data_IF_917402696448
#
_entry.id   IF_917402696448
#
_cell.length_a   1.000
_cell.length_b   1.000
_cell.length_c   1.000
_cell.angle_alpha   90.00
_cell.angle_beta   90.00
_cell.angle_gamma   90.00
#
_symmetry.space_group_name_H-M   'P 1'
#
loop_
_entity.id
_entity.type
_entity.pdbx_description
1 polymer ?
#
# COMPACT_ATOMS: atom_id res chain seq x y z
N UNK A 1 33.83 -15.91 30.52
CA UNK A 1 32.05 -15.42 30.25
C UNK A 1 33.20 -14.09 29.03
N UNK A 2 32.99 -14.41 27.63
CA UNK A 2 33.85 -13.09 26.99
C UNK A 2 32.30 -12.34 26.08
N UNK A 3 31.84 -11.39 26.83
CA UNK A 3 30.95 -10.09 26.26
C UNK A 3 30.64 -10.32 24.80
N UNK A 4 30.03 -10.64 23.93
CA UNK A 4 30.05 -10.84 22.55
C UNK A 4 29.05 -9.14 22.13
N UNK A 5 30.04 -8.32 21.47
CA UNK A 5 30.00 -6.94 21.33
C UNK A 5 28.92 -7.64 19.60
N UNK A 6 27.75 -7.00 19.88
CA UNK A 6 26.86 -7.26 18.77
C UNK A 6 27.03 -5.46 18.00
N UNK A 7 27.86 -5.74 17.00
CA UNK A 7 28.22 -4.64 15.77
C UNK A 7 27.27 -4.81 14.41
N UNK A 8 26.65 -3.87 14.39
CA UNK A 8 25.53 -3.43 13.46
C UNK A 8 25.62 -4.28 12.40
N UNK A 9 24.72 -5.30 11.79
CA UNK A 9 24.79 -5.58 10.59
C UNK A 9 23.64 -5.67 10.18
N UNK A 10 22.21 -5.01 10.86
CA UNK A 10 21.11 -4.88 10.37
C UNK A 10 20.86 -4.48 8.78
N UNK A 11 21.20 -3.00 8.83
CA UNK A 11 20.91 -2.35 7.44
C UNK A 11 21.88 -2.91 6.36
N UNK A 12 22.81 -3.49 6.06
CA UNK A 12 23.22 -3.85 4.87
C UNK A 12 22.41 -5.17 4.47
N UNK A 13 21.92 -5.61 5.25
CA UNK A 13 21.39 -7.24 4.74
C UNK A 13 20.19 -7.33 4.21
N UNK A 14 19.23 -6.15 4.47
CA UNK A 14 17.97 -6.14 4.19
C UNK A 14 17.96 -5.52 2.24
N UNK A 15 18.68 -4.63 2.20
CA UNK A 15 19.02 -3.99 0.76
C UNK A 15 19.37 -4.82 -0.02
N UNK A 16 20.42 -5.95 0.16
CA UNK A 16 20.55 -7.02 -0.29
C UNK A 16 20.23 -7.93 -1.08
N UNK A 17 19.04 -8.34 0.29
CA UNK A 17 17.90 -9.41 -0.62
C UNK A 17 16.54 -8.70 -1.36
N UNK A 18 16.78 -7.81 -1.52
CA UNK A 18 15.25 -7.20 -1.97
C UNK A 18 15.64 -5.99 -3.14
N UNK A 19 16.74 -5.83 -3.42
CA UNK A 19 17.14 -5.55 -4.41
C UNK A 19 16.75 -3.90 -5.01
N UNK A 20 16.51 -3.27 -2.92
CA UNK A 20 16.22 -1.82 -3.22
C UNK A 20 17.71 -0.62 -3.22
N UNK A 21 17.31 0.26 -4.36
CA UNK A 21 18.65 0.88 -5.16
C UNK A 21 18.57 1.93 -3.66
N UNK A 22 19.68 1.85 -2.67
CA UNK A 22 19.64 3.20 -1.67
C UNK A 22 19.62 4.32 -2.27
N UNK A 23 18.36 5.59 -2.68
CA UNK A 23 18.97 6.45 -3.04
C UNK A 23 19.71 7.23 -2.24
N UNK A 24 20.97 7.74 -2.61
CA UNK A 24 21.70 8.17 -1.68
C UNK A 24 21.37 9.71 -1.30
N UNK A 25 20.94 9.22 0.20
CA UNK A 25 20.27 10.56 1.34
C UNK A 25 19.10 10.88 1.54
N UNK A 26 17.98 10.20 1.03
CA UNK A 26 16.94 10.10 1.37
C UNK A 26 16.40 8.80 1.70
N UNK A 27 15.64 8.81 3.19
CA UNK A 27 14.92 7.80 3.61
C UNK A 27 14.04 6.81 2.97
N UNK A 28 13.88 5.55 2.77
CA UNK A 28 12.99 4.52 2.14
C UNK A 28 11.87 5.15 2.86
N UNK A 29 10.37 5.06 2.14
CA UNK A 29 9.38 5.45 2.14
C UNK A 29 8.32 3.95 1.68
N UNK A 30 7.45 4.18 3.14
CA UNK A 30 6.23 3.55 2.68
C UNK A 30 4.97 3.73 3.12
N UNK A 31 4.01 3.68 2.26
CA UNK A 31 2.62 4.22 2.24
C UNK A 31 1.75 3.04 2.30
N UNK A 32 1.30 3.25 3.42
CA UNK A 32 0.06 2.12 3.73
C UNK A 32 -2.04 2.98 3.87
N UNK A 33 -2.54 1.86 2.92
CA UNK A 33 -3.89 2.33 2.66
C UNK A 33 -4.90 1.38 3.58
N UNK A 34 -5.56 2.55 4.47
CA UNK A 34 -6.87 1.83 5.00
C UNK A 34 -8.06 1.89 4.81
N UNK A 35 -8.44 0.48 4.13
CA UNK A 35 -9.54 0.67 3.32
C UNK A 35 -10.70 0.00 4.31
N UNK A 36 -10.78 0.66 5.87
CA UNK A 36 -11.75 0.29 6.79
C UNK A 36 -12.23 1.51 6.70
N UNK A 37 -13.84 1.47 6.72
CA UNK A 37 -14.88 2.55 7.11
C UNK A 37 -14.41 3.13 8.31
N UNK A 38 -13.99 2.73 9.43
CA UNK A 38 -13.04 3.33 10.45
C UNK A 38 -12.05 3.42 10.52
N UNK A 39 -11.76 5.17 10.86
CA UNK A 39 -10.82 5.47 11.07
C UNK A 39 -9.56 5.05 11.61
N UNK A 40 -9.78 4.55 12.99
CA UNK A 40 -9.15 4.16 13.83
C UNK A 40 -9.17 2.80 14.55
N UNK A 41 -10.21 2.21 12.99
CA UNK A 41 -10.21 0.54 13.83
C UNK A 41 -9.37 -0.65 13.30
N UNK A 42 -9.86 -1.98 14.15
CA UNK A 42 -8.60 -3.14 13.83
C UNK A 42 -8.16 -2.96 12.82
N UNK A 43 -8.18 -2.98 11.30
CA UNK A 43 -7.28 -2.56 10.48
C UNK A 43 -6.16 -1.57 10.71
N UNK A 44 -6.59 0.10 11.10
CA UNK A 44 -5.36 0.77 11.19
C UNK A 44 -5.04 0.49 12.30
N UNK A 45 -5.39 -0.25 13.45
CA UNK A 45 -4.20 -0.51 14.37
C UNK A 45 -3.11 -1.77 13.77
N UNK A 46 -3.55 -2.75 13.11
CA UNK A 46 -2.88 -3.87 12.80
C UNK A 46 -1.93 -2.88 11.53
N UNK A 47 -2.25 -1.90 10.62
CA UNK A 47 -1.43 -1.13 10.09
C UNK A 47 -0.18 -0.68 10.84
N UNK A 48 -0.59 -0.05 11.95
CA UNK A 48 0.60 0.81 12.63
C UNK A 48 1.15 -0.01 13.55
N UNK A 49 0.98 -0.93 13.76
CA UNK A 49 1.95 -1.99 14.11
C UNK A 49 2.65 -2.57 13.24
N UNK A 50 2.93 -2.91 12.13
CA UNK A 50 3.64 -2.74 11.30
C UNK A 50 4.29 -1.40 10.58
N UNK A 51 3.41 -0.21 10.68
CA UNK A 51 4.18 0.83 10.84
C UNK A 51 5.19 1.15 11.91
N UNK A 52 4.64 1.09 13.27
CA UNK A 52 5.84 1.53 14.02
C UNK A 52 6.82 0.68 13.95
N UNK A 53 7.34 -0.91 13.59
CA UNK A 53 8.13 -1.58 13.55
C UNK A 53 9.10 -1.00 12.30
N UNK A 54 8.34 -0.55 11.08
CA UNK A 54 9.23 0.08 9.76
C UNK A 54 10.15 1.38 10.28
N UNK A 55 9.22 2.51 11.37
CA UNK A 55 9.84 3.19 11.61
C UNK A 55 11.11 3.07 12.67
N UNK A 56 10.74 2.30 13.37
CA UNK A 56 12.40 1.42 14.38
C UNK A 56 13.16 1.40 13.57
N UNK A 57 13.12 0.68 12.13
CA UNK A 57 14.06 0.54 11.36
C UNK A 57 14.53 1.67 9.98
N UNK A 58 14.10 3.21 10.56
CA UNK A 58 14.42 4.65 10.06
C UNK A 58 13.78 4.78 8.94
N UNK A 59 12.63 3.57 8.45
CA UNK A 59 11.63 3.82 7.20
C UNK A 59 10.73 4.56 7.68
N UNK A 60 10.40 5.43 6.83
CA UNK A 60 9.06 6.41 6.84
C UNK A 60 8.02 5.78 6.51
N UNK A 61 6.48 6.35 7.14
CA UNK A 61 5.70 5.70 6.86
C UNK A 61 4.58 6.47 7.06
N UNK A 62 3.49 6.31 5.86
CA UNK A 62 2.16 7.04 6.04
C UNK A 62 0.74 6.58 5.99
N UNK A 63 0.49 6.14 6.89
CA UNK A 63 -1.04 5.73 6.94
C UNK A 63 -2.14 6.47 6.09
N UNK A 64 -2.62 6.20 4.75
CA UNK A 64 -3.57 6.73 4.63
C UNK A 64 -5.01 6.31 4.59
N UNK A 65 -5.99 6.89 4.95
CA UNK A 65 -7.43 6.60 5.26
C UNK A 65 -8.31 6.55 3.69
N UNK A 66 -8.50 5.78 3.49
CA UNK A 66 -9.40 5.29 2.02
C UNK A 66 -10.92 4.98 2.41
N UNK A 67 -11.22 3.83 2.88
CA UNK A 67 -12.57 3.25 3.29
C UNK A 67 -13.83 3.96 3.45
N UNK A 68 -13.35 5.15 3.91
CA UNK A 68 -14.76 6.21 4.17
C UNK A 68 -14.78 7.22 3.12
N UNK A 69 -14.01 6.97 2.40
CA UNK A 69 -14.63 8.18 0.46
C UNK A 69 -15.24 7.59 0.01
N UNK A 70 -15.97 8.48 -0.59
CA UNK A 70 -16.80 8.46 -2.04
C UNK A 70 -16.04 7.82 -3.39
N UNK A 71 -15.94 6.92 -3.28
CA UNK A 71 -14.39 6.08 -4.23
C UNK A 71 -15.85 5.99 -5.57
N UNK A 72 -16.27 6.40 -6.78
CA UNK A 72 -16.25 5.44 -8.15
C UNK A 72 -15.47 4.48 -8.18
N UNK A 73 -16.20 3.70 -8.33
CA UNK A 73 -15.34 2.09 -9.28
C UNK A 73 -14.71 2.60 -10.41
N UNK A 74 -13.30 1.70 -11.06
CA UNK A 74 -13.32 1.73 -12.32
C UNK A 74 -14.28 1.68 -13.48
N UNK A 75 -14.40 2.66 -14.57
CA UNK A 75 -15.34 2.51 -15.80
C UNK A 75 -14.42 1.53 -16.81
N UNK A 76 -13.22 1.36 -16.93
CA UNK A 76 -12.41 0.95 -17.88
C UNK A 76 -12.62 1.55 -19.17
N UNK A 77 -12.77 3.15 -18.95
CA UNK A 77 -13.09 3.84 -20.00
C UNK A 77 -11.95 4.28 -21.11
N UNK A 78 -10.77 3.58 -20.42
CA UNK A 78 -9.17 3.86 -21.03
C UNK A 78 -8.65 5.10 -21.42
N UNK A 79 -9.04 6.09 -20.95
CA UNK A 79 -8.67 7.55 -20.55
C UNK A 79 -6.65 7.74 -20.19
N UNK A 80 -6.90 6.88 -18.96
CA UNK A 80 -6.02 6.91 -18.46
C UNK A 80 -4.16 6.50 -19.17
N UNK A 81 -4.84 5.47 -19.95
CA UNK A 81 -4.19 4.90 -21.08
C UNK A 81 -4.10 6.07 -22.12
N UNK A 82 -4.91 7.04 -22.71
CA UNK A 82 -4.76 7.82 -23.67
C UNK A 82 -4.08 8.66 -23.48
N UNK A 83 -4.61 9.53 -22.16
CA UNK A 83 -3.30 10.41 -21.24
C UNK A 83 -2.27 10.48 -21.86
N UNK A 84 -2.00 9.51 -20.89
CA UNK A 84 -1.40 9.22 -20.08
C UNK A 84 -0.66 10.25 -19.33
N UNK A 85 -1.36 10.60 -18.64
CA UNK A 85 -0.82 11.75 -17.59
C UNK A 85 -0.96 11.18 -16.20
N UNK A 86 -0.99 10.07 -16.23
CA UNK A 86 -0.88 9.02 -14.60
C UNK A 86 -1.68 9.52 -13.78
N UNK A 87 -2.87 10.01 -14.19
CA UNK A 87 -4.56 10.12 -13.63
C UNK A 87 -5.50 9.53 -14.36
N UNK A 88 -6.45 9.22 -13.39
CA UNK A 88 -7.54 8.69 -13.90
C UNK A 88 -8.75 10.10 -14.14
N UNK A 89 -9.36 9.94 -15.01
CA UNK A 89 -10.26 11.19 -15.02
C UNK A 89 -11.02 11.45 -14.33
N UNK A 90 -11.48 10.55 -13.50
CA UNK A 90 -12.68 11.14 -12.10
C UNK A 90 -11.35 12.03 -11.50
N UNK A 91 -11.11 12.75 -10.86
CA UNK A 91 -10.42 13.68 -10.02
C UNK A 91 -10.73 13.94 -8.68
N UNK A 92 -11.59 13.87 -8.46
CA UNK A 92 -12.08 14.92 -6.99
C UNK A 92 -11.96 14.21 -5.90
N UNK A 93 -11.75 12.74 -6.43
CA UNK A 93 -12.17 11.64 -4.59
C UNK A 93 -10.94 11.67 -3.81
N UNK A 94 -9.75 12.06 -4.37
CA UNK A 94 -8.39 11.94 -3.94
C UNK A 94 -7.45 10.75 -4.48
N UNK A 95 -8.13 9.86 -5.59
CA UNK A 95 -7.58 8.62 -5.97
C UNK A 95 -5.83 9.29 -7.07
N UNK A 96 -6.22 10.25 -7.72
CA UNK A 96 -4.89 10.51 -8.32
C UNK A 96 -4.38 11.01 -7.15
N UNK A 97 -4.21 11.52 -6.19
CA UNK A 97 -2.95 12.42 -5.49
C UNK A 97 -2.69 10.94 -4.67
N UNK A 98 -3.03 10.04 -4.65
CA UNK A 98 -2.34 8.72 -3.60
C UNK A 98 -1.88 7.88 -4.90
N UNK A 99 -2.31 7.53 -5.84
CA UNK A 99 -1.50 7.42 -6.96
C UNK A 99 0.12 7.91 -7.75
N UNK A 100 0.05 9.26 -7.06
CA UNK A 100 1.05 10.07 -6.82
C UNK A 100 2.29 9.16 -5.42
N UNK A 101 1.51 9.47 -4.44
CA UNK A 101 2.01 9.27 -3.76
C UNK A 101 2.68 6.94 -3.45
N UNK A 102 2.21 6.43 -4.37
CA UNK A 102 2.28 5.49 -4.42
C UNK A 102 2.96 4.99 -5.13
N UNK A 103 3.32 5.75 -6.13
CA UNK A 103 4.29 6.13 -7.45
C UNK A 103 5.97 6.57 -6.56
N UNK A 104 5.85 7.13 -5.68
CA UNK A 104 6.53 8.00 -4.53
C UNK A 104 7.19 7.38 -3.61
N UNK A 105 6.45 6.12 -2.97
CA UNK A 105 6.90 5.17 -2.16
C UNK A 105 7.49 4.58 -2.96
N UNK A 106 8.82 3.80 -1.63
CA UNK A 106 9.41 2.50 -2.01
C UNK A 106 8.71 1.08 -1.41
N UNK A 107 7.61 0.91 -0.62
CA UNK A 107 6.82 -0.42 -0.64
C UNK A 107 5.41 0.41 0.00
N UNK A 108 4.32 -0.25 -0.12
CA UNK A 108 3.08 -0.20 -0.29
C UNK A 108 2.39 -1.59 0.82
N UNK A 109 1.79 -0.91 1.39
CA UNK A 109 0.76 -1.52 2.28
C UNK A 109 -0.51 -1.54 2.26
N UNK A 110 -1.06 -2.89 2.28
CA UNK A 110 -3.00 -2.37 1.81
C UNK A 110 -3.58 -3.48 2.91
N UNK A 111 -4.35 -2.52 3.70
CA UNK A 111 -5.43 -2.84 4.87
C UNK A 111 -6.48 -2.89 4.55
N UNK A 112 -7.34 -3.61 4.88
CA UNK A 112 -8.72 -4.25 4.69
C UNK A 112 -9.55 -5.17 5.36
N UNK A 113 -10.43 -4.49 6.35
CA UNK A 113 -11.43 -5.43 6.84
C UNK A 113 -12.00 -6.17 6.21
N UNK A 114 -12.49 -7.50 6.48
CA UNK A 114 -13.52 -8.58 6.05
C UNK A 114 -14.64 -7.81 5.78
N UNK A 115 -14.97 -8.22 4.67
CA UNK A 115 -16.52 -7.82 4.28
C UNK A 115 -17.44 -9.19 3.41
N UNK A 116 -17.99 -9.62 4.27
CA UNK A 116 -18.73 -10.93 3.04
C UNK A 116 -17.62 -11.72 2.62
N UNK A 117 -16.42 -11.94 2.84
CA UNK A 117 -15.45 -12.84 2.49
C UNK A 117 -14.80 -12.01 1.07
N UNK A 118 -14.63 -10.58 1.22
CA UNK A 118 -14.43 -9.73 0.20
C UNK A 118 -13.24 -8.86 0.77
N UNK A 119 -12.56 -8.26 0.09
CA UNK A 119 -11.97 -6.46 0.74
C UNK A 119 -13.69 -5.25 0.49
N UNK A 120 -13.45 -4.47 1.33
CA UNK A 120 -14.24 -2.97 1.25
C UNK A 120 -14.61 -2.45 -0.02
N UNK A 121 -15.41 -2.35 -0.39
CA UNK A 121 -16.09 -2.09 -1.70
C UNK A 121 -15.20 -0.65 -1.82
N UNK A 122 -15.17 0.11 -0.98
CA UNK A 122 -13.97 1.47 -1.58
C UNK A 122 -13.15 1.20 -1.15
N UNK A 123 -12.42 0.23 -1.03
CA UNK A 123 -10.56 -0.14 -0.86
C UNK A 123 -10.84 -0.57 -2.31
N UNK A 124 -12.05 -1.58 -2.82
CA UNK A 124 -11.78 -2.20 -4.24
C UNK A 124 -11.72 -1.18 -5.40
N UNK A 125 -12.49 -0.30 -5.08
CA UNK A 125 -12.87 0.83 -6.09
C UNK A 125 -11.73 1.67 -6.12
N UNK A 126 -11.31 1.86 -4.97
CA UNK A 126 -9.32 2.67 -5.11
C UNK A 126 -8.41 2.04 -5.57
N UNK A 127 -8.64 0.38 -5.50
CA UNK A 127 -7.32 -0.65 -5.90
C UNK A 127 -7.55 -0.54 -7.18
N UNK A 128 -8.81 -1.02 -7.89
CA UNK A 128 -9.08 -1.33 -9.17
C UNK A 128 -8.62 0.29 -10.30
N UNK A 129 -8.61 1.33 -9.57
CA UNK A 129 -8.69 2.50 -10.22
C UNK A 129 -7.04 2.98 -10.33
N UNK A 130 -6.55 2.58 -9.15
CA UNK A 130 -4.93 3.11 -8.76
C UNK A 130 -4.25 1.92 -9.61
N UNK A 131 -4.53 1.03 -9.71
CA UNK A 131 -3.72 -0.33 -10.60
C UNK A 131 -3.76 -0.14 -11.71
N UNK A 132 -5.07 0.05 -12.12
CA UNK A 132 -5.25 0.43 -14.19
C UNK A 132 -4.64 1.76 -14.08
N UNK A 133 -4.92 2.83 -13.81
CA UNK A 133 -3.98 4.00 -14.36
C UNK A 133 -2.27 3.59 -14.31
N UNK A 134 -2.03 2.69 -13.21
CA UNK A 134 -0.31 2.29 -13.14
C UNK A 134 0.07 1.42 -14.33
N UNK A 135 -0.77 0.52 -14.49
CA UNK A 135 -0.55 -0.02 -15.48
C UNK A 135 -0.41 0.11 -16.95
N UNK A 136 -1.46 1.15 -17.05
CA UNK A 136 -1.51 2.28 -18.66
C UNK A 136 -0.84 3.06 -18.15
N UNK A 137 0.18 3.33 -17.67
CA UNK A 137 1.04 4.67 -17.42
C UNK A 137 2.67 3.94 -17.41
N UNK A 138 3.22 2.80 -18.02
CA UNK A 138 4.23 2.04 -17.76
C UNK A 138 4.48 1.14 -16.66
N UNK A 139 3.38 1.28 -15.68
CA UNK A 139 3.75 -0.06 -14.41
C UNK A 139 4.36 1.21 -13.33
N UNK A 140 3.59 2.33 -13.01
CA UNK A 140 4.30 2.86 -12.24
C UNK A 140 4.58 2.37 -10.57
N UNK A 141 4.21 1.02 -10.58
CA UNK A 141 4.01 0.63 -9.07
C UNK A 141 5.58 -0.67 -9.24
N UNK A 142 5.94 -0.39 -10.48
CA UNK A 142 6.91 -1.94 -10.47
C UNK A 142 7.94 -1.69 -9.71
N UNK A 143 8.68 -2.77 -9.32
CA UNK A 143 9.76 -3.08 -8.31
C UNK A 143 9.58 -2.54 -7.00
N UNK A 144 7.94 -1.98 -6.48
CA UNK A 144 7.76 -1.82 -4.99
C UNK A 144 7.67 -3.12 -4.04
N UNK A 145 8.08 -3.31 -3.30
CA UNK A 145 7.57 -4.30 -1.85
C UNK A 145 5.72 -4.05 -1.76
N UNK A 146 5.39 -4.64 -1.64
CA UNK A 146 4.17 -5.16 -1.27
C UNK A 146 3.88 -6.07 0.10
N UNK A 147 2.64 -5.53 0.63
CA UNK A 147 2.21 -6.46 1.38
C UNK A 147 0.66 -5.98 1.58
N UNK A 148 0.08 -7.35 2.30
CA UNK A 148 -1.34 -6.83 2.54
C UNK A 148 -1.71 -7.22 4.00
N UNK A 149 -2.48 -6.51 5.22
CA UNK A 149 -2.86 -6.74 6.37
C UNK A 149 -4.98 -6.66 6.11
N UNK A 150 -5.37 -7.65 7.34
CA UNK A 150 -6.68 -7.97 7.02
C UNK A 150 -6.85 -8.13 8.25
N UNK A 151 -7.86 -7.53 8.84
CA UNK A 151 -8.98 -7.78 9.98
C UNK A 151 -9.76 -8.26 9.64
N UNK A 152 -9.78 -9.65 10.83
CA UNK A 152 -11.09 -10.29 10.29
C UNK A 152 -11.50 -10.86 11.72
N UNK A 153 -13.10 -11.37 11.64
CA UNK A 153 -14.20 -11.17 13.42
C UNK A 153 -14.36 -12.47 13.06
N UNK A 154 -14.30 -13.34 12.04
CA UNK A 154 -14.96 -14.81 11.77
C UNK A 154 -13.93 -15.79 10.99
N UNK A 155 -14.77 -15.39 9.81
CA UNK A 155 -14.18 -16.02 8.38
C UNK A 155 -13.73 -15.24 7.21
N UNK A 156 -13.64 -16.25 6.33
CA UNK A 156 -13.16 -14.69 4.50
C UNK A 156 -12.08 -13.87 4.95
N UNK A 157 -11.18 -14.83 5.85
CA UNK A 157 -9.34 -13.64 6.10
C UNK A 157 -8.99 -14.43 4.76
N UNK A 158 -8.48 -15.59 4.48
CA UNK A 158 -7.95 -15.85 3.10
C UNK A 158 -8.29 -14.86 2.10
N UNK A 159 -9.77 -15.54 1.87
CA UNK A 159 -10.18 -15.24 -0.08
C UNK A 159 -9.97 -13.40 0.09
N UNK A 160 -10.31 -12.66 1.27
CA UNK A 160 -9.63 -11.22 1.39
C UNK A 160 -8.63 -11.32 1.26
N UNK A 161 -7.28 -11.69 1.34
CA UNK A 161 -6.05 -11.50 1.82
C UNK A 161 -5.64 -11.78 0.30
N UNK A 162 -6.23 -12.81 -0.54
CA UNK A 162 -5.65 -12.99 -1.73
C UNK A 162 -5.94 -11.84 -2.76
N UNK A 163 -7.20 -11.48 -2.30
CA UNK A 163 -7.21 -10.15 -3.02
C UNK A 163 -6.82 -9.33 -2.96
N UNK A 164 -6.11 -8.66 -1.41
CA UNK A 164 -5.32 -7.49 -1.74
C UNK A 164 -4.05 -8.30 -2.57
N UNK A 165 -3.40 -9.34 -2.53
CA UNK A 165 -2.66 -9.67 -2.82
C UNK A 165 -2.07 -10.06 -4.38
N UNK A 166 -3.66 -9.68 -5.14
CA UNK A 166 -3.57 -10.15 -6.39
C UNK A 166 -3.06 -8.92 -7.21
N UNK A 167 -3.17 -7.81 -6.27
CA UNK A 167 -2.51 -6.12 -6.93
C UNK A 167 -1.32 -5.73 -6.61
N UNK A 168 -0.46 -7.00 -5.47
CA UNK A 168 0.66 -6.25 -5.16
C UNK A 168 1.90 -7.57 -5.17
#
# INVERSE_FOLDING_TARGET
MKRYREKGIGQKRLSCIIGINEREGNPMKVVAFNGSPNKEGNTYCALKMVADELEKEGIETEIIHVGNHVIRGCMACGQCGKNKDEKCVFGDDGVNGWVQKMKEADGILLGSPVHYSAIGGTMKSFLDRTFYVASKNGGLFRHKVGASVVAVRRSGGIPTFNQLNNYI
#
